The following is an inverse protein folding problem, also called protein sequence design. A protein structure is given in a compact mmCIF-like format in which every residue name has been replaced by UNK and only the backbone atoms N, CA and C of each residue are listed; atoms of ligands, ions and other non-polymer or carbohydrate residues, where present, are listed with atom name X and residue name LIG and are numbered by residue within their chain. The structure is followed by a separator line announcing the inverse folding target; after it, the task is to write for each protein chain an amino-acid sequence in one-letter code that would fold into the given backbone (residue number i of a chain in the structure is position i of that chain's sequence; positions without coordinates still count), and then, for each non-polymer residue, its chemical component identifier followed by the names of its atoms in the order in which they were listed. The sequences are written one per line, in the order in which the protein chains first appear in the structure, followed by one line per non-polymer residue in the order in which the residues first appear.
data_IF_175453321403
#
_entry.id   IF_175453321403
#
_cell.length_a   1.000
_cell.length_b   1.000
_cell.length_c   1.000
_cell.angle_alpha   90.00
_cell.angle_beta   90.00
_cell.angle_gamma   90.00
#
_symmetry.space_group_name_H-M   'P 1'
#
loop_
_entity.id
_entity.type
_entity.pdbx_description
1 polymer ?
#
# COMPACT_ATOMS: atom_id res chain seq x y z
N UNK A 1 13.43 -0.67 -2.24
CA UNK A 1 13.04 -0.29 -1.58
C UNK A 1 13.97 1.16 -1.38
N UNK A 2 14.15 2.36 -1.41
CA UNK A 2 14.81 3.43 -1.22
C UNK A 2 14.17 3.83 0.11
N UNK A 3 15.21 4.33 0.83
CA UNK A 3 14.72 5.23 2.28
C UNK A 3 13.46 5.82 3.05
N UNK A 4 13.14 6.55 1.40
CA UNK A 4 11.54 7.22 1.58
C UNK A 4 10.77 6.22 1.86
N UNK A 5 10.97 5.12 0.78
CA UNK A 5 10.13 4.08 0.63
C UNK A 5 9.70 3.32 1.90
N UNK A 6 10.73 2.96 2.38
CA UNK A 6 10.88 2.08 3.65
C UNK A 6 10.21 2.82 4.79
N UNK A 7 10.65 3.82 5.27
CA UNK A 7 9.75 5.27 6.01
C UNK A 7 8.30 5.25 5.93
N UNK A 8 7.46 5.64 4.75
CA UNK A 8 6.44 5.42 4.38
C UNK A 8 5.60 4.34 4.58
N UNK A 9 6.14 3.29 4.30
CA UNK A 9 5.97 1.51 4.80
C UNK A 9 5.35 1.65 6.12
N UNK A 10 6.82 2.17 7.09
CA UNK A 10 7.05 1.61 8.09
C UNK A 10 5.79 2.26 9.21
N UNK A 11 5.89 3.92 8.32
CA UNK A 11 4.97 4.86 9.37
C UNK A 11 3.37 4.59 9.24
N UNK A 12 2.75 3.67 7.56
CA UNK A 12 1.58 3.20 7.08
C UNK A 12 1.10 2.40 7.85
N UNK A 13 2.34 1.31 8.86
CA UNK A 13 1.97 0.06 8.86
C UNK A 13 2.11 0.12 10.75
N UNK A 14 2.46 2.00 11.29
CA UNK A 14 2.91 1.88 13.07
C UNK A 14 1.85 3.03 13.50
N UNK A 15 0.99 3.79 12.35
CA UNK A 15 0.25 4.85 12.66
C UNK A 15 -0.94 4.51 11.92
N UNK A 16 -2.13 5.03 12.89
CA UNK A 16 -3.73 4.50 12.55
C UNK A 16 -4.18 5.48 11.29
N UNK A 17 -3.19 6.53 11.12
CA UNK A 17 -3.66 7.40 9.84
C UNK A 17 -1.78 8.12 9.34
N UNK A 18 -1.62 7.55 7.53
CA UNK A 18 -0.30 7.77 7.29
C UNK A 18 -0.36 8.67 5.86
N UNK A 19 0.09 9.56 5.41
CA UNK A 19 -0.32 10.60 4.39
C UNK A 19 0.82 10.39 3.25
N UNK A 20 1.16 9.51 2.61
CA UNK A 20 2.56 9.08 1.70
C UNK A 20 2.23 9.78 0.15
N UNK A 21 3.32 11.28 0.71
CA UNK A 21 3.37 12.31 -0.89
C UNK A 21 4.64 12.00 -1.17
N UNK A 22 4.34 12.31 -2.74
CA UNK A 22 5.79 12.18 -3.48
C UNK A 22 5.60 12.98 -4.84
N UNK A 23 6.38 13.50 -5.88
CA UNK A 23 6.41 13.31 -7.36
C UNK A 23 5.70 12.47 -7.94
N UNK A 24 5.18 12.64 -9.37
CA UNK A 24 5.20 11.52 -10.36
C UNK A 24 6.00 10.76 -10.27
N UNK A 25 6.02 9.72 -10.93
CA UNK A 25 7.15 8.35 -10.82
C UNK A 25 7.94 7.74 -9.82
N UNK A 26 7.55 8.48 -8.53
CA UNK A 26 8.18 8.42 -7.43
C UNK A 26 7.88 6.60 -6.78
N UNK A 27 7.01 6.18 -7.34
CA UNK A 27 6.84 4.55 -7.02
C UNK A 27 5.79 4.69 -5.38
N UNK A 28 4.96 5.76 -5.68
CA UNK A 28 3.95 5.46 -4.46
C UNK A 28 2.40 4.15 -4.77
N UNK A 29 2.67 4.33 -5.73
CA UNK A 29 1.59 2.54 -6.38
C UNK A 29 2.31 1.30 -5.52
N UNK A 30 3.63 1.29 -6.29
CA UNK A 30 4.73 0.02 -5.44
C UNK A 30 4.54 0.53 -3.64
N UNK A 31 4.71 1.33 -3.31
CA UNK A 31 4.40 1.26 -1.67
C UNK A 31 3.27 1.15 -1.10
N UNK A 32 2.08 1.14 -1.69
CA UNK A 32 0.79 0.94 -1.48
C UNK A 32 0.65 -0.54 -2.04
N UNK A 33 1.30 -1.20 -2.53
CA UNK A 33 1.22 -2.56 -3.00
C UNK A 33 2.07 -3.40 -1.80
N UNK A 34 3.48 -2.92 -1.54
CA UNK A 34 4.08 -3.70 -0.63
C UNK A 34 3.33 -3.69 1.06
N UNK A 35 2.81 -2.43 1.32
CA UNK A 35 1.64 -2.20 2.01
C UNK A 35 0.42 -3.07 2.15
N UNK A 36 -0.01 -3.13 1.18
CA UNK A 36 -0.93 -4.66 1.35
C UNK A 36 -0.64 -5.90 1.43
N UNK A 37 0.37 -5.85 1.07
CA UNK A 37 0.72 -7.42 0.88
C UNK A 37 1.55 -7.83 1.92
N UNK A 38 2.14 -6.71 2.38
CA UNK A 38 2.55 -7.27 4.34
C UNK A 38 1.00 -7.50 5.04
N UNK A 39 0.19 -6.34 4.64
CA UNK A 39 -1.20 -6.72 6.03
C UNK A 39 -1.94 -8.00 5.35
N UNK A 40 -1.57 -8.51 4.06
CA UNK A 40 -2.08 -9.70 4.20
C UNK A 40 -1.77 -10.44 4.41
N UNK A 41 -0.28 -10.54 4.85
CA UNK A 41 0.67 -12.23 5.28
C UNK A 41 0.56 -12.12 7.42
N UNK A 42 0.09 -10.51 7.06
CA UNK A 42 -0.20 -10.87 8.81
C UNK A 42 -1.67 -10.70 9.22
N UNK A 43 -2.58 -11.09 8.06
CA UNK A 43 -3.83 -10.69 8.37
C UNK A 43 -4.81 -11.81 9.60
N UNK A 44 -4.20 -12.75 9.36
CA UNK A 44 -4.47 -13.71 10.72
C UNK A 44 -3.78 -13.15 11.98
N UNK A 45 -2.60 -13.10 12.09
CA UNK A 45 -2.15 -12.85 13.45
C UNK A 45 -2.26 -11.88 13.97
N UNK A 46 -2.75 -10.78 13.61
CA UNK A 46 -2.90 -9.31 13.68
C UNK A 46 -4.53 -9.59 13.49
N UNK A 47 -5.39 -10.40 13.50
CA UNK A 47 -6.78 -10.27 13.32
C UNK A 47 -7.38 -9.41 12.57
N UNK A 48 -6.92 -8.88 11.55
CA UNK A 48 -7.24 -7.66 10.68
C UNK A 48 -8.44 -8.03 9.74
N UNK A 49 -9.35 -7.07 9.61
CA UNK A 49 -10.64 -7.25 9.47
C UNK A 49 -10.63 -7.12 7.79
N UNK A 50 -11.55 -6.77 6.47
CA UNK A 50 -11.15 -6.29 5.25
C UNK A 50 -10.08 -5.32 4.78
N UNK A 51 -9.50 -5.40 3.99
CA UNK A 51 -8.55 -4.59 3.24
C UNK A 51 -9.15 -3.72 2.18
N UNK A 52 -10.05 -2.29 2.54
CA UNK A 52 -10.25 -1.83 1.45
C UNK A 52 -9.46 -0.89 0.63
N UNK A 53 -9.48 -0.55 -0.68
CA UNK A 53 -8.78 0.21 -1.52
C UNK A 53 -9.35 0.84 -2.50
N UNK A 54 -9.11 2.12 -2.23
CA UNK A 54 -10.59 2.97 -2.86
C UNK A 54 -9.22 3.71 -3.63
N UNK A 55 -9.43 3.76 -5.15
CA UNK A 55 -9.03 4.97 -6.03
C UNK A 55 -9.88 6.04 -6.80
N UNK A 56 -9.37 6.72 -7.87
CA UNK A 56 -9.77 7.81 -8.23
C UNK A 56 -10.46 7.75 -9.44
N UNK A 57 -9.94 6.77 -10.14
CA UNK A 57 -10.15 6.39 -11.38
C UNK A 57 -10.30 4.40 -11.46
N UNK A 58 -10.76 3.85 -12.17
CA UNK A 58 -10.83 2.65 -12.48
C UNK A 58 -9.60 1.98 -12.93
N UNK A 59 -9.05 2.97 -14.09
CA UNK A 59 -7.63 2.38 -14.67
C UNK A 59 -6.72 2.11 -13.84
N UNK A 60 -6.75 3.18 -12.56
CA UNK A 60 -5.41 3.45 -11.49
C UNK A 60 -5.97 1.66 -10.25
N UNK A 61 -7.00 1.43 -10.66
CA UNK A 61 -7.69 0.89 -9.90
C UNK A 61 -6.83 -0.87 -10.00
N UNK A 62 -7.56 -1.50 -11.51
CA UNK A 62 -7.15 -2.38 -12.05
C UNK A 62 -5.44 -2.52 -12.02
N UNK A 63 -5.16 -1.45 -12.50
CA UNK A 63 -3.38 -1.84 -12.73
C UNK A 63 -2.87 -2.06 -10.84
N UNK A 64 -3.24 -1.21 -10.19
CA UNK A 64 -3.05 -1.90 -8.62
C UNK A 64 -3.27 -3.40 -8.53
N UNK A 65 -4.73 -4.04 -8.98
CA UNK A 65 -4.47 -5.38 -8.66
C UNK A 65 -4.25 -6.08 -9.98
N UNK A 66 -4.26 -5.82 -11.15
CA UNK A 66 -3.43 -6.70 -11.34
C UNK A 66 -1.67 -7.07 -10.92
N UNK A 67 -0.96 -6.09 -10.31
CA UNK A 67 0.43 -5.93 -9.61
C UNK A 67 0.08 -6.69 -7.97
N UNK A 68 -0.91 -6.73 -7.82
CA UNK A 68 -1.34 -7.43 -6.55
C UNK A 68 -1.61 -9.18 -6.72
N UNK A 69 -2.06 -9.12 -7.54
CA UNK A 69 -2.48 -10.82 -7.78
C UNK A 69 -1.12 -11.54 -8.86
N UNK A 70 -0.42 -10.76 -9.67
CA UNK A 70 0.36 -11.51 -10.17
C UNK A 70 1.67 -10.95 -9.50
#
# INVERSE_FOLDING_TARGET
LDQGQCEAIITALTHEFALVRGPPGTGKSYIGLQLVKALLENKAKAQLGPIIVVCHTNHALDQFLERLIN
#
